data_IF_584838485389
#
_entry.id   IF_584838485389
#
_cell.length_a   1.000
_cell.length_b   1.000
_cell.length_c   1.000
_cell.angle_alpha   90.00
_cell.angle_beta   90.00
_cell.angle_gamma   90.00
#
_symmetry.space_group_name_H-M   'P 1'
#
loop_
_entity.id
_entity.type
_entity.pdbx_description
1 polymer ?
#
# COMPACT_ATOMS: atom_id res chain seq x y z
N UNK A 1 84.86 -11.11 -32.12
CA UNK A 1 84.05 -10.10 -32.05
C UNK A 1 82.74 -10.45 -31.07
N UNK A 2 82.22 -9.76 -30.93
CA UNK A 2 81.17 -9.41 -29.54
C UNK A 2 79.82 -10.32 -29.86
N UNK A 3 79.52 -11.31 -29.25
CA UNK A 3 78.22 -11.93 -29.18
C UNK A 3 77.06 -11.13 -27.88
N UNK A 4 76.25 -9.96 -28.67
CA UNK A 4 75.70 -9.65 -27.54
C UNK A 4 74.13 -10.11 -27.78
N UNK A 5 73.62 -10.39 -26.67
CA UNK A 5 72.09 -11.83 -26.18
C UNK A 5 70.91 -10.96 -26.54
N UNK A 6 70.22 -11.14 -26.97
CA UNK A 6 68.78 -10.70 -27.71
C UNK A 6 67.95 -10.93 -25.93
N UNK A 7 67.35 -9.84 -25.01
CA UNK A 7 66.94 -10.07 -23.77
C UNK A 7 65.24 -9.87 -23.98
N UNK A 8 64.62 -10.47 -24.15
CA UNK A 8 63.07 -10.89 -24.50
C UNK A 8 62.68 -10.67 -23.36
N UNK A 9 62.08 -8.99 -23.06
CA UNK A 9 61.33 -8.98 -21.99
C UNK A 9 60.03 -9.52 -22.09
N UNK A 10 59.25 -10.22 -21.06
CA UNK A 10 57.80 -10.91 -21.47
C UNK A 10 56.73 -9.89 -20.55
N UNK A 11 56.30 -8.99 -21.07
CA UNK A 11 55.16 -8.50 -20.58
C UNK A 11 54.19 -9.16 -19.90
N UNK A 12 54.25 -9.29 -18.72
CA UNK A 12 52.60 -10.11 -17.85
C UNK A 12 51.91 -8.92 -17.30
N UNK A 13 50.95 -8.67 -18.32
CA UNK A 13 49.47 -7.68 -18.54
C UNK A 13 48.74 -8.56 -16.79
N UNK A 14 48.50 -7.76 -15.97
CA UNK A 14 47.33 -8.69 -14.84
C UNK A 14 46.34 -7.59 -15.77
N UNK A 15 45.60 -9.00 -15.91
CA UNK A 15 44.03 -9.17 -15.97
C UNK A 15 43.28 -8.36 -14.90
N UNK A 16 43.12 -6.80 -14.43
CA UNK A 16 42.64 -6.39 -13.66
C UNK A 16 40.85 -7.00 -13.73
N UNK A 17 40.59 -7.85 -13.15
CA UNK A 17 38.82 -8.11 -13.17
C UNK A 17 38.27 -7.28 -12.50
N UNK A 18 37.98 -6.09 -12.46
CA UNK A 18 37.30 -5.43 -12.18
C UNK A 18 35.32 -5.95 -11.90
N UNK A 19 35.32 -6.57 -10.32
CA UNK A 19 34.37 -6.92 -10.19
C UNK A 19 32.78 -5.81 -10.03
N UNK A 20 32.33 -6.13 -11.31
CA UNK A 20 30.94 -5.30 -11.13
C UNK A 20 30.07 -5.42 -9.85
N UNK A 21 29.95 -4.73 -8.96
CA UNK A 21 28.90 -5.00 -7.76
C UNK A 21 27.57 -4.86 -8.36
N UNK A 22 27.25 -5.95 -9.16
CA UNK A 22 25.66 -5.33 -9.33
C UNK A 22 24.95 -5.13 -8.26
N UNK A 23 24.76 -3.96 -8.41
CA UNK A 23 23.85 -2.85 -7.41
C UNK A 23 22.60 -3.23 -7.65
N UNK A 24 21.71 -4.17 -6.53
CA UNK A 24 20.52 -4.89 -6.25
C UNK A 24 19.01 -3.34 -6.44
N UNK A 25 18.60 -3.23 -7.60
CA UNK A 25 17.76 -2.69 -8.22
C UNK A 25 17.00 -2.17 -6.77
N UNK A 26 17.09 -0.65 -6.47
CA UNK A 26 16.18 0.40 -5.69
C UNK A 26 14.76 0.21 -5.60
N UNK A 27 14.18 -0.66 -5.05
CA UNK A 27 12.56 -1.21 -4.98
C UNK A 27 12.09 0.25 -4.36
N UNK A 28 11.32 0.57 -5.65
CA UNK A 28 10.52 1.77 -4.74
C UNK A 28 9.55 0.79 -4.34
N UNK A 29 9.25 1.87 -3.43
CA UNK A 29 7.56 1.95 -2.89
C UNK A 29 6.53 3.07 -3.32
N UNK A 30 5.38 2.73 -3.38
CA UNK A 30 4.95 4.39 -3.62
C UNK A 30 3.20 3.91 -3.32
N UNK A 31 2.83 5.01 -2.80
CA UNK A 31 1.39 5.14 -1.99
C UNK A 31 0.73 5.14 -3.23
N UNK A 32 -0.70 4.47 -2.56
CA UNK A 32 -1.56 4.22 -3.35
C UNK A 32 -1.95 5.50 -4.35
N UNK A 33 -2.08 6.55 -3.74
CA UNK A 33 -2.54 7.59 -4.40
C UNK A 33 -1.92 8.49 -5.56
N UNK A 34 -0.57 8.38 -5.17
CA UNK A 34 0.31 8.53 -5.97
C UNK A 34 0.87 7.55 -6.96
N UNK A 35 0.45 6.19 -6.95
CA UNK A 35 0.57 5.63 -8.04
C UNK A 35 -0.56 5.24 -9.08
N UNK A 36 -1.66 5.71 -8.52
CA UNK A 36 -2.95 6.26 -8.93
C UNK A 36 -2.86 7.72 -10.26
N UNK A 37 -2.22 8.69 -9.00
CA UNK A 37 -2.15 9.69 -10.25
C UNK A 37 -0.57 9.80 -11.38
N UNK A 38 0.11 9.13 -10.98
CA UNK A 38 1.00 8.50 -11.99
C UNK A 38 0.72 7.49 -13.83
N UNK A 39 -0.20 6.88 -13.14
CA UNK A 39 -0.93 5.86 -13.89
C UNK A 39 -0.12 4.44 -13.95
N UNK A 40 0.35 4.75 -12.57
CA UNK A 40 1.17 3.31 -12.79
C UNK A 40 0.65 2.02 -12.33
N UNK A 41 -1.05 2.04 -12.06
CA UNK A 41 -1.68 1.04 -11.63
C UNK A 41 -3.05 1.34 -11.84
N UNK A 42 -4.29 0.07 -11.74
CA UNK A 42 -5.46 0.36 -11.78
C UNK A 42 -6.03 -0.16 -10.99
N UNK A 43 -6.82 0.51 -10.41
CA UNK A 43 -7.75 -0.46 -8.70
C UNK A 43 -9.22 -0.74 -9.00
N UNK A 44 -9.49 -1.94 -8.63
CA UNK A 44 -11.19 -2.40 -8.89
C UNK A 44 -11.06 -2.66 -6.89
N UNK A 45 -12.05 -2.11 -6.31
CA UNK A 45 -12.44 -1.85 -5.03
C UNK A 45 -13.80 -1.84 -4.62
N UNK A 46 -14.31 -3.13 -3.80
CA UNK A 46 -15.21 -3.74 -3.64
C UNK A 46 -15.51 -4.05 -1.64
N UNK A 47 -16.91 -3.40 -1.29
CA UNK A 47 -17.04 -3.96 -0.01
C UNK A 47 -16.94 -5.76 0.05
N UNK A 48 -16.91 -6.09 1.38
CA UNK A 48 -17.18 -7.38 0.88
C UNK A 48 -18.46 -7.65 2.14
N UNK A 49 -18.89 -6.61 2.67
CA UNK A 49 -20.21 -6.46 3.52
C UNK A 49 -19.74 -6.31 4.68
N UNK A 50 -20.56 -6.28 5.44
CA UNK A 50 -20.43 -5.74 7.29
C UNK A 50 -20.21 -4.83 8.23
N UNK A 51 -20.15 -4.54 9.54
CA UNK A 51 -20.40 -3.49 10.09
C UNK A 51 -18.81 -3.73 10.55
N UNK A 52 -17.92 -4.72 10.80
CA UNK A 52 -16.50 -4.97 11.56
C UNK A 52 -15.70 -5.50 10.86
N UNK A 53 -14.52 -5.86 10.45
CA UNK A 53 -13.05 -6.20 10.29
C UNK A 53 -13.06 -6.21 8.58
N UNK A 54 -12.65 -6.98 8.11
CA UNK A 54 -12.07 -6.63 6.41
C UNK A 54 -13.31 -6.45 5.73
N UNK A 55 -13.59 -5.41 5.81
CA UNK A 55 -14.66 -4.67 4.81
C UNK A 55 -14.12 -4.17 3.24
N UNK A 56 -13.05 -4.26 2.68
CA UNK A 56 -13.22 -4.29 1.24
C UNK A 56 -12.24 -5.21 0.93
N UNK A 57 -12.40 -5.95 -0.43
CA UNK A 57 -11.22 -6.31 -1.32
C UNK A 57 -10.72 -5.34 -2.47
N UNK A 58 -9.40 -5.45 -2.39
CA UNK A 58 -8.66 -4.00 -3.62
C UNK A 58 -8.24 -5.57 -4.36
N UNK A 59 -8.18 -5.15 -6.05
CA UNK A 59 -7.83 -5.51 -7.09
C UNK A 59 -6.80 -4.74 -7.67
N UNK A 60 -5.45 -4.97 -7.82
CA UNK A 60 -4.47 -3.63 -8.74
C UNK A 60 -4.04 -4.47 -9.71
N UNK A 61 -4.33 -3.91 -10.41
CA UNK A 61 -3.07 -4.28 -11.68
C UNK A 61 -2.60 -3.05 -12.13
N UNK A 62 -1.13 -4.08 -12.62
CA UNK A 62 -0.21 -3.26 -13.10
C UNK A 62 -0.13 -3.09 -14.50
N UNK A 63 -0.34 -1.27 -14.98
CA UNK A 63 -0.05 -0.80 -16.04
C UNK A 63 1.09 -0.60 -17.05
N UNK A 64 2.35 -1.24 -15.90
CA UNK A 64 3.38 -1.29 -16.20
C UNK A 64 4.61 -2.22 -16.34
N UNK A 65 5.53 -2.24 -17.13
CA UNK A 65 6.41 -3.29 -17.25
C UNK A 65 7.02 -3.73 -16.65
N UNK A 66 6.97 -3.39 -15.37
CA UNK A 66 7.87 -3.50 -14.11
C UNK A 66 6.97 -3.72 -12.88
N UNK A 67 7.85 -4.50 -12.35
CA UNK A 67 7.25 -4.50 -10.87
C UNK A 67 7.16 -3.57 -9.79
N UNK A 68 5.68 -3.73 -9.26
CA UNK A 68 6.06 -2.37 -8.22
C UNK A 68 5.97 -2.61 -6.58
N UNK A 69 6.02 -2.37 -6.08
CA UNK A 69 5.69 -2.22 -4.57
C UNK A 69 4.73 -1.20 -3.99
N UNK A 70 3.46 -1.25 -3.99
CA UNK A 70 2.18 -0.09 -3.39
C UNK A 70 2.06 0.07 -2.09
N UNK A 71 2.03 0.86 -1.48
CA UNK A 71 1.89 1.27 -0.25
C UNK A 71 0.38 1.37 0.23
N UNK A 72 -0.72 1.02 1.08
CA UNK A 72 -1.47 2.06 1.44
C UNK A 72 -1.74 2.58 2.52
N UNK A 73 -1.67 2.78 2.85
CA UNK A 73 -1.14 3.95 4.41
C UNK A 73 -2.76 4.06 5.43
N UNK A 74 -2.16 3.40 6.35
CA UNK A 74 -3.41 3.84 7.45
C UNK A 74 -3.58 4.60 7.85
N UNK A 75 -5.27 4.87 7.86
CA UNK A 75 -5.84 6.23 7.30
C UNK A 75 -6.39 6.48 6.24
N UNK A 76 -5.89 6.25 5.08
CA UNK A 76 -6.49 6.14 3.38
C UNK A 76 -8.11 6.34 3.46
N UNK A 77 -8.91 7.04 3.32
CA UNK A 77 -10.34 7.02 2.98
C UNK A 77 -10.75 6.28 1.97
N UNK A 78 -11.38 5.41 2.24
CA UNK A 78 -12.08 4.34 0.90
C UNK A 78 -13.56 5.73 0.34
N UNK A 79 -13.96 5.53 -0.87
CA UNK A 79 -15.13 6.47 -0.69
C UNK A 79 -16.08 5.99 -1.64
N UNK A 80 -17.28 5.76 -1.02
CA UNK A 80 -18.51 4.88 -1.49
C UNK A 80 -19.09 5.70 -3.07
N UNK A 81 -18.92 4.59 -4.04
CA UNK A 81 -19.83 5.29 -5.60
C UNK A 81 -20.93 5.85 -5.29
N UNK A 82 -21.78 5.10 -4.13
CA UNK A 82 -23.23 5.36 -3.91
C UNK A 82 -23.18 6.40 -2.43
N UNK A 83 -23.54 7.43 -2.92
CA UNK A 83 -22.99 8.06 -1.36
C UNK A 83 -24.21 7.73 -0.12
N UNK A 84 -25.27 6.65 -0.35
CA UNK A 84 -26.11 6.02 0.85
C UNK A 84 -24.84 5.50 1.83
N UNK A 85 -24.07 4.98 1.07
CA UNK A 85 -22.74 4.08 1.93
C UNK A 85 -21.67 5.34 2.80
N UNK A 86 -21.74 4.46 4.02
CA UNK A 86 -20.33 5.27 4.74
C UNK A 86 -19.46 5.24 3.84
N UNK A 87 -18.45 6.03 3.77
CA UNK A 87 -16.66 5.90 3.75
C UNK A 87 -15.90 5.23 4.40
N UNK A 88 -14.98 4.55 4.29
CA UNK A 88 -14.52 3.69 4.87
C UNK A 88 -13.17 4.47 5.21
N UNK A 89 -12.77 3.48 6.06
CA UNK A 89 -10.89 4.55 6.52
C UNK A 89 -10.14 3.18 6.76
N UNK A 90 -8.99 2.88 6.14
CA UNK A 90 -8.22 2.13 6.44
C UNK A 90 -7.19 1.43 7.59
N UNK A 91 -7.84 1.02 8.55
CA UNK A 91 -7.14 0.73 10.13
C UNK A 91 -5.86 0.28 10.20
N UNK A 92 -5.22 -0.38 9.18
CA UNK A 92 -3.45 -0.97 9.06
C UNK A 92 -2.87 -0.28 7.74
N UNK A 93 -1.28 -0.46 7.92
CA UNK A 93 -0.73 0.14 6.68
C UNK A 93 -0.71 -1.47 5.75
N UNK A 94 -1.27 -1.17 4.47
CA UNK A 94 -1.17 -2.58 3.82
C UNK A 94 -0.55 -2.12 2.43
N UNK A 95 0.94 -3.66 2.83
CA UNK A 95 1.47 -3.42 1.05
C UNK A 95 1.32 -4.68 0.10
N UNK A 96 1.25 -3.81 -1.09
CA UNK A 96 0.89 -4.49 -2.07
C UNK A 96 2.43 -5.09 -2.85
N UNK A 97 2.51 -6.07 -2.84
CA UNK A 97 3.65 -6.93 -4.65
C UNK A 97 2.91 -6.95 -5.79
N UNK A 98 3.06 -5.67 -6.89
CA UNK A 98 1.91 -5.98 -7.90
C UNK A 98 3.25 -6.27 -9.33
N UNK A 99 3.09 -7.24 -9.05
CA UNK A 99 3.95 -8.11 -10.83
C UNK A 99 3.11 -7.95 -12.22
N UNK A 100 4.16 -7.70 -12.95
CA UNK A 100 3.55 -7.10 -14.53
C UNK A 100 2.74 -8.03 -15.10
N UNK A 101 2.28 -8.87 -14.98
CA UNK A 101 0.98 -9.74 -15.33
C UNK A 101 -0.29 -10.51 -14.20
N UNK A 102 0.40 -10.02 -13.28
CA UNK A 102 -1.02 -11.23 -12.36
C UNK A 102 -1.22 -9.73 -11.67
N UNK A 103 -2.46 -9.31 -11.19
CA UNK A 103 -2.79 -8.38 -10.70
C UNK A 103 -2.97 -8.81 -9.06
N UNK A 104 -2.89 -8.38 -8.37
CA UNK A 104 -2.38 -8.42 -6.71
C UNK A 104 -3.54 -8.47 -6.34
N UNK A 105 -4.22 -8.73 -4.85
CA UNK A 105 -5.32 -8.48 -4.37
C UNK A 105 -4.84 -8.75 -2.82
N UNK A 106 -5.61 -7.96 -1.95
CA UNK A 106 -5.58 -8.00 -0.73
C UNK A 106 -7.26 -7.45 -0.26
N UNK A 107 -7.39 -7.93 1.29
CA UNK A 107 -8.68 -7.43 1.61
C UNK A 107 -7.99 -6.94 2.62
N UNK A 108 -8.74 -5.64 2.86
CA UNK A 108 -8.50 -4.30 3.66
C UNK A 108 -9.28 -4.47 4.48
N UNK A 109 -8.72 -4.27 6.46
CA UNK A 109 -9.51 -3.94 7.46
C UNK A 109 -9.44 -2.33 7.70
N UNK A 110 -11.24 -2.05 7.44
CA UNK A 110 -11.89 -0.40 7.58
C UNK A 110 -12.20 -0.31 8.64
N UNK A 111 -12.76 0.81 9.16
CA UNK A 111 -13.95 1.10 9.82
C UNK A 111 -14.66 2.17 8.85
N UNK A 112 -16.02 1.80 9.04
CA UNK A 112 -16.98 3.20 8.61
C UNK A 112 -16.96 4.40 9.47
N UNK A 113 -17.01 5.72 8.57
CA UNK A 113 -16.48 7.09 9.10
C UNK A 113 -17.88 7.93 9.31
N UNK A 114 -18.75 7.58 9.37
CA UNK A 114 -20.09 8.16 9.18
C UNK A 114 -21.31 7.35 9.87
N UNK A 115 -21.87 7.46 11.41
CA UNK A 115 -22.15 6.90 11.87
C UNK A 115 -23.77 6.60 11.37
N UNK A 116 -24.24 8.03 10.68
CA UNK A 116 -25.74 8.00 10.04
C UNK A 116 -25.70 7.46 8.74
N UNK A 117 -24.71 6.76 8.05
CA UNK A 117 -24.76 5.66 6.18
C UNK A 117 -24.85 4.78 6.39
N UNK A 118 -25.50 4.16 5.09
CA UNK A 118 -25.18 2.68 5.39
C UNK A 118 -23.96 2.13 5.20
N UNK A 119 -23.60 0.41 6.15
CA UNK A 119 -22.69 -0.02 6.10
C UNK A 119 -22.38 -0.35 4.55
N UNK A 120 -20.82 -0.52 4.38
CA UNK A 120 -20.69 -1.48 2.90
C UNK A 120 -21.44 -2.70 2.55
N UNK A 121 -22.15 -2.87 1.33
CA UNK A 121 -22.73 -3.64 1.01
C UNK A 121 -21.68 -4.50 0.26
N UNK A 122 -21.67 -6.20 -0.06
CA UNK A 122 -21.17 -6.78 -0.75
C UNK A 122 -21.53 -6.40 -2.13
N UNK A 123 -20.20 -6.07 -2.79
CA UNK A 123 -19.99 -5.56 -4.13
C UNK A 123 -20.29 -4.12 -4.38
N UNK A 124 -20.48 -3.62 -3.20
CA UNK A 124 -20.56 -2.07 -3.17
C UNK A 124 -18.75 -1.64 -3.54
N UNK A 125 -19.38 -0.57 -4.49
CA UNK A 125 -17.49 0.18 -5.42
C UNK A 125 -17.11 1.48 -4.82
N UNK A 126 -15.84 1.38 -4.24
CA UNK A 126 -15.19 2.55 -3.62
C UNK A 126 -14.52 3.20 -4.53
N UNK A 127 -13.81 4.37 -4.34
CA UNK A 127 -12.77 5.20 -4.73
C UNK A 127 -11.52 5.13 -3.67
N UNK A 128 -10.38 5.60 -3.99
CA UNK A 128 -9.54 5.83 -3.34
C UNK A 128 -9.40 7.75 -2.78
N UNK A 129 -9.71 7.63 -1.47
CA UNK A 129 -9.80 9.21 -1.18
C UNK A 129 -9.14 9.85 -0.67
N UNK A 130 -9.06 10.75 0.35
CA UNK A 130 -8.27 11.38 0.92
C UNK A 130 -7.54 10.99 2.07
N UNK A 131 -6.33 11.05 1.55
CA UNK A 131 -5.69 10.58 4.05
C UNK A 131 -6.20 11.56 4.52
N UNK A 132 -6.45 10.36 5.81
CA UNK A 132 -7.09 10.87 7.09
C UNK A 132 -6.49 11.97 7.98
N UNK A 133 -7.20 13.07 8.20
CA UNK A 133 -6.39 13.79 9.12
C UNK A 133 -5.37 13.27 10.94
N UNK A 134 -4.48 13.59 10.88
CA UNK A 134 -3.78 13.29 11.65
C UNK A 134 -4.36 12.74 13.26
N UNK A 135 -5.33 13.34 13.77
CA UNK A 135 -6.22 12.80 14.49
C UNK A 135 -6.60 11.67 14.90
N UNK A 136 -7.66 11.28 13.71
CA UNK A 136 -7.84 10.01 12.70
C UNK A 136 -6.70 8.90 12.74
N UNK A 137 -5.55 9.81 12.39
CA UNK A 137 -4.29 8.51 12.31
C UNK A 137 -4.18 7.91 13.62
N UNK A 138 -3.82 8.94 14.17
CA UNK A 138 -3.61 8.40 15.66
C UNK A 138 -4.35 7.81 16.63
N UNK A 139 -5.49 7.53 16.53
CA UNK A 139 -6.42 6.94 17.03
C UNK A 139 -6.19 5.27 16.33
N UNK A 140 -6.28 5.17 14.96
CA UNK A 140 -6.05 4.51 14.48
C UNK A 140 -4.88 3.09 14.58
N UNK A 141 -3.90 3.85 14.93
CA UNK A 141 -2.48 3.59 15.11
C UNK A 141 -2.60 3.14 16.93
N UNK A 142 -3.40 4.33 17.50
CA UNK A 142 -3.78 3.70 19.31
C UNK A 142 -4.36 2.09 19.18
N UNK A 143 -5.12 2.07 17.93
CA UNK A 143 -6.36 0.78 18.14
C UNK A 143 -5.76 -0.53 18.01
N UNK A 144 -4.44 -0.06 16.89
CA UNK A 144 -4.04 -1.16 15.99
C UNK A 144 -3.09 -1.12 17.10
N UNK A 145 -1.93 -0.68 17.82
CA UNK A 145 -0.86 -0.82 18.95
C UNK A 145 -1.59 -2.05 20.17
N UNK A 146 -3.22 -1.48 20.73
CA UNK A 146 -3.35 -2.27 21.84
C UNK A 146 -4.25 -3.50 20.74
N UNK A 147 -4.54 -3.56 19.33
CA UNK A 147 -4.61 -5.16 19.71
C UNK A 147 -6.26 -5.36 19.26
N UNK A 148 -6.83 -4.10 18.95
CA UNK A 148 -8.30 -3.97 19.09
C UNK A 148 -9.00 -3.67 17.95
N UNK A 149 -8.26 -3.59 16.88
CA UNK A 149 -8.38 -3.82 15.23
C UNK A 149 -9.96 -4.79 15.55
N UNK A 150 -9.87 -5.73 15.72
CA UNK A 150 -11.47 -6.59 15.37
C UNK A 150 -12.84 -6.05 16.39
N UNK A 151 -12.08 -5.21 17.38
CA UNK A 151 -13.07 -4.31 18.56
C UNK A 151 -14.20 -4.10 18.41
N UNK A 152 -15.53 -4.31 18.33
CA UNK A 152 -16.78 -3.42 18.28
C UNK A 152 -16.75 -2.01 18.55
N UNK A 153 -15.80 -1.76 19.86
CA UNK A 153 -15.72 -0.19 20.51
C UNK A 153 -14.58 0.48 19.76
N UNK A 154 -13.58 -0.24 18.57
CA UNK A 154 -12.90 0.39 18.41
C UNK A 154 -13.66 1.58 16.94
N UNK A 155 -14.84 0.84 16.46
CA UNK A 155 -15.70 1.36 15.27
C UNK A 155 -16.61 2.35 15.79
N UNK A 156 -17.34 2.31 17.02
CA UNK A 156 -17.42 3.49 17.69
C UNK A 156 -16.19 4.64 18.37
N UNK A 157 -15.27 4.54 18.69
CA UNK A 157 -14.37 4.88 19.07
C UNK A 157 -14.23 6.62 17.50
N UNK A 158 -14.00 5.13 16.48
CA UNK A 158 -14.15 6.62 15.05
C UNK A 158 -15.05 6.80 14.89
N UNK A 159 -16.47 6.83 14.97
CA UNK A 159 -17.62 7.46 14.96
C UNK A 159 -17.43 8.58 15.94
N UNK A 160 -16.90 8.64 17.30
CA UNK A 160 -16.65 9.71 17.71
C UNK A 160 -15.86 10.71 17.77
N UNK A 161 -14.72 10.51 16.22
CA UNK A 161 -13.95 11.30 15.91
C UNK A 161 -14.07 11.77 14.33
N UNK A 162 -14.87 11.09 14.13
CA UNK A 162 -15.77 11.36 12.21
C UNK A 162 -16.91 11.96 12.53
N UNK A 163 -17.82 11.62 13.34
CA UNK A 163 -18.85 11.56 13.44
C UNK A 163 -19.51 12.72 14.15
N UNK A 164 -18.44 13.14 15.16
CA UNK A 164 -19.06 13.79 16.81
C UNK A 164 -19.69 12.85 18.01
N UNK A 165 -19.77 11.50 17.70
CA UNK A 165 -20.21 10.80 19.07
C UNK A 165 -19.34 11.06 20.21
N UNK A 166 -20.08 10.49 21.48
CA UNK A 166 -19.86 10.35 22.29
C UNK A 166 -19.70 9.21 22.99
N UNK A 167 -18.47 8.16 23.34
CA UNK A 167 -18.46 7.04 24.11
C UNK A 167 -18.84 6.77 25.82
N UNK A 168 -20.03 7.91 25.87
CA UNK A 168 -20.30 7.89 27.50
C UNK A 168 -19.28 8.27 28.47
#
# INVERSE_FOLDING_TARGET
MRKHLLLTVLFFLPAIIFGQKKTAPKTTVYDLEEALKQNLVSLEIKGTGGHQGPSLKVVCKNLKGKFLRLRIPQGQFMDPADSSFQTLVVAETQTLAVGIKTAAEATLKTFCAQAGDRSPAAGSVFAVGALAPERLRNLLKFIVEKGKVDNPEAQSAVWCVTSGGSLG
#
